data_IF_379370506321
#
_entry.id   IF_379370506321
#
_cell.length_a   1.000
_cell.length_b   1.000
_cell.length_c   1.000
_cell.angle_alpha   90.00
_cell.angle_beta   90.00
_cell.angle_gamma   90.00
#
_symmetry.space_group_name_H-M   'P 1'
#
loop_
_entity.id
_entity.type
_entity.pdbx_description
1 polymer ?
#
# COMPACT_ATOMS: atom_id res chain seq x y z
N UNK A 1 26.17 12.31 -5.45
CA UNK A 1 25.28 11.84 -4.29
C UNK A 1 23.97 12.59 -3.92
N UNK A 2 23.78 13.68 -3.64
CA UNK A 2 22.69 14.27 -3.24
C UNK A 2 21.67 14.09 -4.38
N UNK A 3 22.14 14.45 -5.77
CA UNK A 3 21.12 14.19 -6.92
C UNK A 3 20.89 13.01 -7.23
N UNK A 4 21.19 11.95 -6.61
CA UNK A 4 20.71 10.50 -6.81
C UNK A 4 20.06 10.52 -5.62
N UNK A 5 19.84 10.97 -4.43
CA UNK A 5 18.88 10.78 -4.03
C UNK A 5 17.76 11.26 -3.94
N UNK A 6 17.53 12.41 -4.65
CA UNK A 6 16.67 13.19 -5.24
C UNK A 6 15.81 12.63 -5.91
N UNK A 7 16.53 12.00 -7.15
CA UNK A 7 15.54 10.72 -8.87
C UNK A 7 14.92 9.98 -7.32
N UNK A 8 15.76 8.95 -6.67
CA UNK A 8 15.10 8.26 -5.72
C UNK A 8 14.10 8.42 -5.23
N UNK A 9 13.63 9.77 -4.42
CA UNK A 9 13.13 10.00 -3.87
C UNK A 9 11.33 10.94 -4.70
N UNK A 10 11.77 11.26 -5.53
CA UNK A 10 10.77 12.05 -6.06
C UNK A 10 9.87 10.92 -7.48
N UNK A 11 8.04 11.21 -7.06
CA UNK A 11 7.51 10.48 -7.78
C UNK A 11 6.44 11.82 -8.48
N UNK A 12 5.60 10.45 -9.05
CA UNK A 12 3.92 11.82 -8.96
C UNK A 12 2.82 11.23 -8.11
N UNK A 13 3.08 10.43 -7.08
CA UNK A 13 2.12 9.93 -6.52
C UNK A 13 2.86 9.08 -5.18
N UNK A 14 2.31 9.76 -4.15
CA UNK A 14 2.57 9.03 -2.81
C UNK A 14 1.70 8.51 -2.31
N UNK A 15 1.59 6.99 -1.51
CA UNK A 15 0.31 6.32 -1.03
C UNK A 15 0.97 6.36 0.04
N UNK A 16 -0.01 6.79 1.43
CA UNK A 16 0.54 6.10 2.82
C UNK A 16 -0.23 5.26 3.22
N UNK A 17 0.57 3.87 3.71
CA UNK A 17 -0.61 3.14 4.36
C UNK A 17 -0.26 2.17 2.74
N UNK A 18 0.12 0.35 3.90
CA UNK A 18 0.15 -0.96 2.82
C UNK A 18 -1.11 -1.75 3.00
N UNK A 19 -2.40 -1.05 3.10
CA UNK A 19 -3.70 -1.76 3.32
C UNK A 19 -4.23 -2.16 1.63
N UNK A 20 -5.69 -2.50 2.15
CA UNK A 20 -6.30 -2.68 1.15
C UNK A 20 -6.47 -1.33 0.10
N UNK A 21 -6.98 -0.44 0.91
CA UNK A 21 -7.30 1.09 0.27
C UNK A 21 -6.03 1.43 -0.67
N UNK A 22 -4.50 1.21 0.08
CA UNK A 22 -3.46 1.54 -0.79
C UNK A 22 -3.33 0.42 -1.74
N UNK A 23 -3.54 -0.60 -1.81
CA UNK A 23 -3.35 -1.44 -2.62
C UNK A 23 -4.05 -1.60 -4.02
N UNK A 24 -5.75 -1.26 -3.44
CA UNK A 24 -6.24 -0.88 -4.35
C UNK A 24 -5.91 0.73 -5.81
N UNK A 25 -5.67 1.42 -4.77
CA UNK A 25 -4.97 3.21 -5.35
C UNK A 25 -3.79 2.00 -5.85
N UNK A 26 -3.13 1.75 -5.85
CA UNK A 26 -2.06 1.19 -6.42
C UNK A 26 -2.26 0.87 -7.46
N UNK A 27 -2.89 -0.32 -8.12
CA UNK A 27 -3.71 -0.81 -9.02
C UNK A 27 -4.00 -0.29 -9.86
N UNK A 28 -4.70 0.82 -10.04
CA UNK A 28 -5.55 1.90 -10.81
C UNK A 28 -4.03 3.00 -11.20
N UNK A 29 -3.52 3.19 -10.45
CA UNK A 29 -2.30 3.96 -10.76
C UNK A 29 -1.34 3.26 -11.89
N UNK A 30 -0.96 2.21 -11.43
CA UNK A 30 -0.45 1.37 -12.06
C UNK A 30 -0.77 1.10 -13.65
N UNK A 31 -1.60 0.72 -13.72
CA UNK A 31 -2.66 0.41 -14.98
C UNK A 31 -2.73 2.00 -15.82
N UNK A 32 -2.81 3.10 -14.95
CA UNK A 32 -3.03 4.58 -16.09
C UNK A 32 -1.29 4.70 -16.06
N UNK A 33 -0.09 4.06 -15.65
CA UNK A 33 0.84 4.28 -15.62
C UNK A 33 1.51 5.57 -15.05
N UNK A 34 0.98 5.96 -13.87
CA UNK A 34 0.93 6.95 -13.10
C UNK A 34 2.35 6.33 -12.17
N UNK A 35 3.28 6.81 -12.07
CA UNK A 35 4.50 6.70 -11.08
C UNK A 35 4.03 7.09 -9.88
N UNK A 36 4.18 5.96 -8.90
CA UNK A 36 4.18 6.17 -7.50
C UNK A 36 5.08 5.53 -6.85
N UNK A 37 4.62 5.42 -5.20
CA UNK A 37 5.52 4.61 -4.20
C UNK A 37 4.38 4.43 -2.90
N UNK A 38 4.69 3.16 -2.41
CA UNK A 38 3.70 2.91 -1.16
C UNK A 38 4.44 2.70 -0.64
N UNK A 39 4.18 4.02 0.79
CA UNK A 39 4.83 4.11 2.01
C UNK A 39 4.52 3.53 3.18
N UNK A 40 4.93 2.02 3.86
CA UNK A 40 4.25 1.46 4.86
C UNK A 40 4.86 0.97 6.31
N UNK A 41 4.24 1.43 7.20
CA UNK A 41 5.07 1.35 8.56
C UNK A 41 4.88 0.15 8.94
N UNK A 42 4.07 -1.14 8.15
CA UNK A 42 4.44 -2.20 8.68
C UNK A 42 5.15 -2.94 8.06
N UNK A 43 5.98 -4.24 8.52
CA UNK A 43 7.10 -5.06 8.48
C UNK A 43 6.58 -5.86 7.01
N UNK A 44 5.43 -6.14 6.92
CA UNK A 44 5.45 -6.89 5.64
C UNK A 44 3.84 -6.95 5.16
N UNK A 45 3.50 -7.50 4.42
CA UNK A 45 1.65 -7.29 4.05
C UNK A 45 0.87 -7.42 4.59
N UNK A 46 -0.69 -6.92 4.38
CA UNK A 46 -1.35 -7.28 5.29
C UNK A 46 -2.45 -5.84 5.81
N UNK A 47 -1.66 -4.56 6.27
CA UNK A 47 -2.03 -3.71 6.70
C UNK A 47 -2.86 -3.71 8.15
N UNK A 48 -3.87 -3.11 8.04
CA UNK A 48 -4.37 -3.30 9.43
C UNK A 48 -4.46 -5.02 9.91
N UNK A 49 -4.60 -5.71 9.23
CA UNK A 49 -5.35 -6.88 9.46
C UNK A 49 -4.07 -7.78 10.36
N UNK A 50 -2.66 -7.06 10.18
CA UNK A 50 -1.54 -7.88 10.97
C UNK A 50 -1.75 -7.36 12.33
N UNK A 51 -2.39 -6.94 12.90
CA UNK A 51 -3.03 -6.35 14.45
C UNK A 51 -4.68 -6.45 14.89
N UNK A 52 -5.06 -7.51 14.09
CA UNK A 52 -5.97 -8.56 14.45
C UNK A 52 -6.22 -9.45 14.88
N UNK A 53 -7.29 -9.89 15.57
CA UNK A 53 -6.86 -11.30 16.66
C UNK A 53 -7.03 -12.22 15.51
N UNK A 54 -6.09 -13.80 16.11
CA UNK A 54 -6.15 -14.86 14.88
C UNK A 54 -7.52 -15.31 14.33
N UNK A 55 -8.66 -15.42 15.01
CA UNK A 55 -10.04 -15.77 14.54
C UNK A 55 -11.11 -14.76 13.76
N UNK A 56 -10.29 -13.59 13.46
CA UNK A 56 -11.10 -12.73 12.64
C UNK A 56 -11.17 -13.36 11.62
N UNK A 57 -12.58 -13.09 10.75
CA UNK A 57 -12.80 -13.05 9.56
C UNK A 57 -13.28 -12.27 8.17
N UNK A 58 -13.31 -12.28 7.26
CA UNK A 58 -14.01 -11.14 6.44
C UNK A 58 -15.47 -11.19 6.81
N UNK A 59 -16.48 -10.53 6.73
CA UNK A 59 -18.09 -10.31 6.92
C UNK A 59 -18.17 -11.17 5.08
N UNK A 60 -17.86 -10.76 4.16
CA UNK A 60 -18.14 -11.53 3.24
C UNK A 60 -17.44 -12.54 2.46
N UNK A 61 -18.22 -13.37 1.96
CA UNK A 61 -17.50 -14.45 1.36
C UNK A 61 -16.55 -13.90 0.56
N UNK A 62 -15.18 -15.38 -0.21
CA UNK A 62 -14.38 -14.98 -0.74
C UNK A 62 -14.20 -14.55 -2.12
N UNK A 63 -15.55 -14.44 -2.69
CA UNK A 63 -15.87 -14.31 -4.13
C UNK A 63 -16.21 -12.90 -4.00
N UNK A 64 -16.88 -12.12 -3.01
CA UNK A 64 -16.76 -10.92 -2.77
C UNK A 64 -15.75 -10.18 -2.21
N UNK A 65 -14.92 -10.60 -1.72
CA UNK A 65 -13.58 -9.64 -1.40
C UNK A 65 -12.58 -9.67 -1.78
N UNK A 66 -12.51 -9.87 -3.35
CA UNK A 66 -11.63 -9.45 -3.96
C UNK A 66 -11.19 -7.72 -4.31
N UNK A 67 -10.06 -7.38 -4.47
CA UNK A 67 -9.53 -5.89 -4.65
C UNK A 67 -9.16 -6.33 -6.53
N UNK A 68 -9.40 -5.22 -6.93
CA UNK A 68 -9.48 -5.05 -8.35
C UNK A 68 -8.51 -5.70 -9.05
N UNK A 69 -8.39 -6.38 -10.18
CA UNK A 69 -7.69 -6.84 -10.98
C UNK A 69 -6.99 -8.76 -10.66
N UNK A 70 -7.79 -8.54 -9.59
CA UNK A 70 -7.49 -10.58 -9.48
C UNK A 70 -8.17 -10.75 -8.11
N UNK A 71 -8.97 -11.79 -8.70
CA UNK A 71 -9.87 -12.32 -7.53
C UNK A 71 -9.34 -13.26 -6.40
N UNK A 72 -9.39 -13.12 -5.20
CA UNK A 72 -8.81 -14.04 -4.31
C UNK A 72 -9.14 -15.29 -4.35
N UNK A 73 -8.31 -16.35 -4.14
CA UNK A 73 -8.52 -17.57 -4.24
C UNK A 73 -9.53 -17.84 -3.63
N UNK A 74 -10.27 -19.23 -4.20
CA UNK A 74 -11.51 -19.41 -3.45
C UNK A 74 -10.56 -20.94 -2.55
N UNK A 75 -11.12 -20.74 -1.13
CA UNK A 75 -10.71 -22.18 -0.39
C UNK A 75 -12.09 -22.60 0.34
N UNK A 76 -11.58 -23.65 0.48
CA UNK A 76 -12.72 -24.28 1.84
C UNK A 76 -13.54 -23.62 2.39
N UNK A 77 -13.01 -22.40 3.08
CA UNK A 77 -13.20 -21.55 4.06
C UNK A 77 -14.47 -20.49 3.48
N UNK A 78 -15.71 -20.35 3.16
CA UNK A 78 -16.27 -19.48 2.74
C UNK A 78 -16.16 -17.96 2.93
N UNK A 79 -16.01 -17.87 4.20
CA UNK A 79 -15.71 -16.59 4.73
C UNK A 79 -13.84 -16.49 4.92
N UNK A 80 -13.29 -15.43 4.25
CA UNK A 80 -11.82 -15.43 4.46
C UNK A 80 -11.53 -15.78 5.80
N UNK A 81 -10.43 -16.20 6.23
CA UNK A 81 -10.06 -16.28 7.42
C UNK A 81 -8.57 -15.04 7.42
N UNK A 82 -8.24 -14.39 8.60
CA UNK A 82 -7.35 -13.25 9.02
C UNK A 82 -6.25 -13.76 7.94
N UNK A 83 -5.28 -15.12 8.30
CA UNK A 83 -4.46 -15.24 7.49
C UNK A 83 -4.31 -15.34 5.93
N UNK A 84 -5.28 -15.82 5.67
CA UNK A 84 -5.98 -15.81 3.65
C UNK A 84 -5.79 -14.45 3.55
N UNK A 85 -6.72 -13.16 4.13
CA UNK A 85 -6.37 -12.40 3.84
C UNK A 85 -4.88 -12.20 3.61
N UNK A 86 -4.00 -12.08 4.65
CA UNK A 86 -2.80 -11.51 4.53
C UNK A 86 -2.40 -12.14 3.63
N UNK A 87 -2.30 -13.63 3.02
CA UNK A 87 -1.47 -13.90 2.11
C UNK A 87 -2.04 -13.43 0.80
N UNK A 88 -3.30 -13.29 0.77
CA UNK A 88 -3.83 -12.90 -0.12
C UNK A 88 -3.32 -11.45 -1.18
N UNK A 89 -3.07 -10.15 0.30
CA UNK A 89 -2.69 -8.95 -0.07
C UNK A 89 -1.09 -9.11 -0.82
N UNK A 90 -0.57 -10.12 0.45
CA UNK A 90 0.97 -10.51 0.19
C UNK A 90 0.79 -10.64 -1.28
N UNK A 91 0.86 -11.41 -1.77
CA UNK A 91 0.21 -11.69 -3.04
C UNK A 91 0.01 -11.00 -4.42
N UNK A 92 -0.81 -9.80 -3.54
CA UNK A 92 -1.55 -8.83 -4.55
C UNK A 92 0.10 -7.98 -5.03
N UNK A 93 0.53 -8.02 -4.23
CA UNK A 93 1.20 -6.71 -4.32
C UNK A 93 2.45 -7.61 -5.01
N UNK A 94 3.03 -8.64 -4.44
CA UNK A 94 3.95 -9.60 -5.50
C UNK A 94 3.75 -9.54 -6.85
N UNK A 95 1.88 -9.71 -7.13
CA UNK A 95 2.18 -10.06 -8.34
C UNK A 95 1.44 -8.53 -9.25
N UNK A 96 1.56 -8.00 -8.88
CA UNK A 96 2.00 -6.38 -9.90
C UNK A 96 2.67 -5.41 -9.86
N UNK A 97 3.65 -6.24 -8.66
CA UNK A 97 5.37 -5.47 -8.32
C UNK A 97 5.17 -4.22 -7.72
N UNK A 98 4.37 -4.35 -7.37
CA UNK A 98 4.24 -2.04 -6.63
C UNK A 98 5.65 -2.13 -5.99
N UNK A 99 5.86 -0.71 -6.19
CA UNK A 99 6.98 0.18 -5.27
C UNK A 99 7.02 0.11 -3.73
N UNK A 100 6.96 -0.68 -3.36
CA UNK A 100 6.59 -0.46 -1.30
C UNK A 100 8.21 -0.19 -0.76
N UNK A 101 8.28 0.86 -0.07
CA UNK A 101 9.33 0.99 1.00
C UNK A 101 8.39 0.73 2.72
N UNK A 102 9.18 -0.09 3.54
CA UNK A 102 8.71 -0.56 4.55
C UNK A 102 9.32 -1.24 5.00
N UNK A 103 9.67 -0.89 6.69
CA UNK A 103 8.84 0.20 7.65
C UNK A 103 9.28 1.57 7.41
N UNK A 104 7.97 2.37 7.20
CA UNK A 104 8.20 3.73 6.89
C UNK A 104 7.40 4.21 7.97
N UNK A 105 7.41 5.25 8.91
CA UNK A 105 6.29 5.68 9.49
C UNK A 105 6.57 7.23 9.14
N UNK A 106 5.15 7.63 8.54
CA UNK A 106 5.37 8.78 8.15
C UNK A 106 4.75 10.05 9.55
N UNK A 107 5.71 11.38 9.39
CA UNK A 107 5.29 11.98 10.51
C UNK A 107 4.65 12.76 10.45
N UNK A 108 4.67 13.29 8.65
CA UNK A 108 4.19 14.80 8.48
C UNK A 108 4.37 14.77 7.12
N UNK A 109 3.26 15.27 6.51
CA UNK A 109 2.86 16.19 4.74
C UNK A 109 3.05 17.38 4.95
N UNK A 110 4.21 18.16 3.82
CA UNK A 110 3.62 19.70 4.03
C UNK A 110 3.72 20.21 2.62
N UNK A 111 3.10 20.94 1.76
CA UNK A 111 2.80 21.67 1.02
C UNK A 111 4.16 22.83 0.91
N UNK A 112 4.84 22.63 -0.54
CA UNK A 112 6.08 24.28 -0.65
C UNK A 112 5.39 24.40 -1.78
N UNK A 113 3.84 24.44 -2.23
CA UNK A 113 3.14 25.39 -3.32
C UNK A 113 3.08 24.79 -4.68
N UNK A 114 3.88 23.71 -5.02
CA UNK A 114 3.83 23.30 -6.30
C UNK A 114 4.12 21.41 -5.81
N UNK A 115 4.90 21.13 -4.54
CA UNK A 115 5.11 19.70 -4.91
C UNK A 115 4.27 19.65 -2.95
N UNK A 116 4.35 18.64 -2.78
CA UNK A 116 3.88 18.13 -1.41
C UNK A 116 5.26 17.06 -1.26
N UNK A 117 5.79 17.15 0.47
CA UNK A 117 6.90 16.57 1.00
C UNK A 117 6.29 15.78 1.61
N UNK A 118 6.24 14.94 1.92
CA UNK A 118 6.35 13.53 3.11
C UNK A 118 7.17 13.14 3.96
N UNK A 119 7.33 13.85 5.42
CA UNK A 119 8.25 13.23 5.90
C UNK A 119 8.11 11.90 6.59
N UNK A 120 9.59 11.31 6.63
CA UNK A 120 9.72 10.19 7.84
C UNK A 120 11.03 10.21 8.73
N UNK A 121 10.86 10.75 9.90
CA UNK A 121 12.29 11.15 10.51
C UNK A 121 13.20 11.93 9.66
N UNK A 122 14.14 11.71 9.05
CA UNK A 122 15.17 12.25 8.00
C UNK A 122 15.07 12.59 6.67
N UNK A 123 14.39 11.17 6.77
CA UNK A 123 14.00 11.06 4.85
C UNK A 123 12.91 11.78 4.79
N UNK A 124 12.59 12.41 3.56
CA UNK A 124 11.66 12.63 2.80
C UNK A 124 11.66 12.46 1.41
N UNK A 125 10.30 12.24 0.59
CA UNK A 125 9.54 12.22 -0.66
C UNK A 125 9.28 12.92 -0.90
N UNK A 126 8.97 13.29 -2.22
CA UNK A 126 8.39 14.30 -2.93
C UNK A 126 7.76 14.06 -4.26
N UNK A 127 6.27 14.19 -4.08
CA UNK A 127 5.13 14.01 -5.20
C UNK A 127 4.64 15.28 -5.34
N UNK A 128 3.51 14.69 -6.47
CA UNK A 128 2.70 15.96 -7.35
C UNK A 128 1.42 15.71 -5.98
N UNK A 129 1.53 14.48 -5.85
CA UNK A 129 -0.14 14.38 -4.89
C UNK A 129 0.15 12.72 -4.21
N UNK A 130 -0.34 13.26 -2.91
CA UNK A 130 -0.41 12.38 -1.75
C UNK A 130 -1.95 11.49 -1.40
N UNK A 131 -1.95 10.42 -1.30
CA UNK A 131 -3.31 9.60 -0.96
C UNK A 131 -2.56 9.25 0.26
N UNK A 132 -4.08 9.40 1.18
CA UNK A 132 -3.71 8.62 2.73
C UNK A 132 -4.68 7.76 3.16
N UNK A 133 -4.29 6.66 2.94
CA UNK A 133 -5.08 5.15 2.73
C UNK A 133 -4.96 4.36 4.22
N UNK A 134 -4.44 4.94 5.11
CA UNK A 134 -4.06 4.65 6.48
C UNK A 134 -5.51 3.99 7.01
#
# INVERSE_FOLDING_TARGET
MKALNQKQTETDVIIIGGGQAALSTAYFLKRKKIPFIILDEQNQAGGAWLHTWESLRLFSPNTWSSLSGWMMPITEQTYPTRNEVIQYLSAYEQRYQFSIVRPVHVDRVESNGKYLDVYAGEKFWRAKAVVSAT
#
